data_IF_660144590332
#
_entry.id   IF_660144590332
#
_cell.length_a   1.000
_cell.length_b   1.000
_cell.length_c   1.000
_cell.angle_alpha   90.00
_cell.angle_beta   90.00
_cell.angle_gamma   90.00
#
_symmetry.space_group_name_H-M   'P 1'
#
loop_
_entity.id
_entity.type
_entity.pdbx_description
1 polymer ?
#
# COMPACT_ATOMS: atom_id res chain seq x y z
N UNK A 1 -14.14 5.44 5.70
CA UNK A 1 -13.41 6.37 6.53
C UNK A 1 -13.54 6.23 8.14
N UNK A 2 -12.79 5.98 8.93
CA UNK A 2 -12.96 5.99 10.22
C UNK A 2 -12.76 7.21 10.79
N UNK A 3 -11.62 7.91 10.58
CA UNK A 3 -11.33 9.17 11.04
C UNK A 3 -10.65 10.13 10.23
N UNK A 4 -11.19 11.35 10.36
CA UNK A 4 -10.18 11.93 9.43
C UNK A 4 -9.17 13.15 10.19
N UNK A 5 -8.28 12.99 9.73
CA UNK A 5 -6.93 13.55 10.32
C UNK A 5 -6.06 14.58 9.41
N UNK A 6 -4.29 14.08 9.88
CA UNK A 6 -3.85 14.96 8.35
C UNK A 6 -3.66 14.93 6.97
N UNK A 7 -4.07 13.65 6.57
CA UNK A 7 -4.12 13.74 5.35
C UNK A 7 -5.40 14.44 4.65
N UNK A 8 -6.40 14.77 5.80
CA UNK A 8 -7.83 15.70 5.16
C UNK A 8 -7.85 17.18 5.74
N UNK A 9 -6.28 17.44 5.68
CA UNK A 9 -6.10 18.75 6.61
C UNK A 9 -6.49 19.21 7.94
N UNK A 10 -6.48 18.05 8.60
CA UNK A 10 -6.91 17.80 9.93
C UNK A 10 -6.06 17.95 11.27
N UNK A 11 -6.33 17.69 12.26
CA UNK A 11 -4.76 17.12 13.45
C UNK A 11 -4.98 15.73 13.75
N UNK A 12 -4.17 15.55 13.85
CA UNK A 12 -3.39 13.68 14.31
C UNK A 12 -3.91 12.77 13.07
N UNK A 13 -3.71 11.48 13.48
CA UNK A 13 -3.49 10.60 12.16
C UNK A 13 -5.19 10.29 11.60
N UNK A 14 -4.97 10.11 10.58
CA UNK A 14 -6.32 10.07 9.51
C UNK A 14 -6.15 8.55 9.68
N UNK A 15 -7.40 8.06 9.77
CA UNK A 15 -7.83 6.39 10.10
C UNK A 15 -8.80 6.36 9.01
N UNK A 16 -8.48 5.07 8.11
CA UNK A 16 -9.34 4.33 7.46
C UNK A 16 -9.63 2.86 7.63
N UNK A 17 -10.49 2.44 6.99
CA UNK A 17 -10.74 1.00 6.78
C UNK A 17 -11.19 0.95 5.34
N UNK A 18 -11.25 0.07 4.67
CA UNK A 18 -11.65 -0.76 3.45
C UNK A 18 -11.98 -2.62 3.92
N UNK A 19 -12.97 -2.78 3.19
CA UNK A 19 -13.85 -4.19 3.02
C UNK A 19 -13.56 -4.62 1.43
N UNK A 20 -13.17 -5.42 1.09
CA UNK A 20 -12.84 -5.85 -0.01
C UNK A 20 -13.02 -7.30 -0.23
N UNK A 21 -13.82 -8.07 -1.36
CA UNK A 21 -14.28 -9.34 -1.46
C UNK A 21 -13.51 -9.68 -2.55
N UNK A 22 -12.74 -10.99 -2.32
CA UNK A 22 -11.73 -11.71 -3.26
C UNK A 22 -12.90 -12.62 -4.26
N UNK A 23 -12.91 -12.17 -5.39
CA UNK A 23 -13.74 -13.07 -6.61
C UNK A 23 -12.75 -14.13 -7.08
N UNK A 24 -13.44 -15.33 -7.27
CA UNK A 24 -12.94 -16.28 -7.84
C UNK A 24 -11.69 -15.91 -9.07
N UNK A 25 -10.59 -16.96 -8.97
CA UNK A 25 -9.95 -16.34 -10.02
C UNK A 25 -10.16 -17.23 -11.48
N UNK A 26 -9.34 -16.48 -12.55
CA UNK A 26 -9.92 -17.19 -13.51
C UNK A 26 -9.05 -18.28 -13.98
N UNK A 27 -7.67 -18.11 -13.39
CA UNK A 27 -6.85 -19.02 -13.47
C UNK A 27 -6.18 -19.60 -12.51
N UNK A 28 -6.76 -19.69 -11.06
CA UNK A 28 -6.66 -19.94 -10.07
C UNK A 28 -7.12 -20.39 -9.12
N UNK A 29 -7.27 -20.32 -7.45
CA UNK A 29 -8.12 -20.72 -6.56
C UNK A 29 -9.39 -20.20 -6.75
N UNK A 30 -10.56 -21.26 -6.96
CA UNK A 30 -12.19 -20.73 -7.42
C UNK A 30 -12.85 -20.31 -6.29
N UNK A 31 -12.40 -20.08 -5.26
CA UNK A 31 -13.06 -19.61 -3.71
C UNK A 31 -13.01 -18.38 -3.95
N UNK A 32 -14.03 -17.96 -3.41
CA UNK A 32 -13.98 -16.49 -2.70
C UNK A 32 -13.55 -16.15 -1.53
N UNK A 33 -12.80 -15.12 -1.16
CA UNK A 33 -12.66 -14.92 0.40
C UNK A 33 -13.24 -13.09 0.27
N UNK A 34 -12.69 -12.92 1.64
CA UNK A 34 -12.94 -11.44 1.92
C UNK A 34 -11.58 -10.78 2.65
N UNK A 35 -11.38 -9.50 2.81
CA UNK A 35 -10.57 -8.79 3.39
C UNK A 35 -10.67 -7.71 4.22
N UNK A 36 -10.18 -7.43 5.39
CA UNK A 36 -10.52 -6.39 6.12
C UNK A 36 -9.25 -5.51 6.06
N UNK A 37 -9.06 -4.56 5.76
CA UNK A 37 -7.65 -3.74 5.76
C UNK A 37 -8.14 -1.98 6.49
N UNK A 38 -7.00 -2.15 7.63
CA UNK A 38 -6.77 -1.05 8.19
C UNK A 38 -5.99 -0.24 7.89
N UNK A 39 -5.84 1.41 7.82
CA UNK A 39 -4.88 2.37 7.55
C UNK A 39 -4.88 3.56 8.32
N UNK A 40 -3.47 4.16 8.75
CA UNK A 40 -3.67 4.54 9.70
C UNK A 40 -2.37 5.43 8.95
N UNK A 41 -2.52 6.53 8.80
CA UNK A 41 -1.93 7.77 8.49
C UNK A 41 -1.06 9.20 9.32
N UNK A 42 -0.27 9.36 9.03
CA UNK A 42 0.21 10.95 9.78
C UNK A 42 1.38 11.35 8.82
N UNK A 43 0.75 12.82 8.88
CA UNK A 43 1.14 14.21 7.87
C UNK A 43 2.09 14.47 9.22
N UNK A 44 3.20 14.69 8.75
CA UNK A 44 4.18 16.10 9.19
C UNK A 44 4.97 16.91 8.15
N UNK A 45 5.69 18.07 8.55
CA UNK A 45 6.25 18.67 7.32
C UNK A 45 7.28 18.55 6.99
N UNK A 46 7.90 17.01 7.70
CA UNK A 46 9.06 16.35 7.08
C UNK A 46 9.13 15.04 6.97
N UNK A 47 8.12 14.52 6.24
CA UNK A 47 7.53 13.07 6.34
C UNK A 47 6.02 12.78 6.62
N UNK A 48 5.37 11.58 5.75
CA UNK A 48 4.41 10.90 6.15
C UNK A 48 4.43 9.66 6.05
N UNK A 49 3.72 9.17 6.92
CA UNK A 49 3.97 7.50 7.39
C UNK A 49 2.47 7.22 7.25
N UNK A 50 2.25 5.78 6.77
CA UNK A 50 1.32 4.96 6.69
C UNK A 50 1.76 3.72 7.07
N UNK A 51 0.78 3.13 8.28
CA UNK A 51 0.54 1.80 8.17
C UNK A 51 -0.25 1.33 7.91
N UNK A 52 -0.68 0.11 7.37
CA UNK A 52 -1.49 -0.59 6.56
C UNK A 52 -1.10 -2.36 7.76
N UNK A 53 -2.48 -2.74 7.81
CA UNK A 53 -2.92 -4.02 8.19
C UNK A 53 -4.21 -4.30 7.88
N UNK A 54 -4.06 -5.70 6.99
CA UNK A 54 -4.80 -6.80 6.53
C UNK A 54 -5.09 -8.06 7.43
N UNK A 55 -6.69 -8.07 7.28
CA UNK A 55 -6.80 -9.67 8.08
C UNK A 55 -7.65 -10.00 6.60
N UNK A 56 -7.39 -11.54 6.11
CA UNK A 56 -7.78 -11.80 5.22
C UNK A 56 -8.07 -13.59 5.53
N UNK A 57 -9.34 -13.78 5.34
CA UNK A 57 -9.70 -15.00 4.75
C UNK A 57 -9.57 -14.93 3.02
N UNK A 58 -8.94 -16.39 2.60
CA UNK A 58 -8.30 -16.21 1.53
C UNK A 58 -9.08 -16.82 0.06
N UNK A 59 -9.04 -17.22 -0.90
CA UNK A 59 -9.81 -18.10 -1.88
C UNK A 59 -9.96 -19.27 -1.43
N UNK A 60 -7.97 -19.81 -0.89
CA UNK A 60 -8.29 -20.92 -0.66
C UNK A 60 -8.47 -21.78 0.66
N UNK A 61 -9.29 -20.80 1.36
CA UNK A 61 -10.05 -20.77 2.76
C UNK A 61 -9.21 -20.45 4.04
N UNK A 62 -7.95 -20.06 3.45
CA UNK A 62 -6.47 -19.63 4.90
C UNK A 62 -7.23 -18.38 5.57
N UNK A 63 -6.80 -18.06 6.46
CA UNK A 63 -6.31 -17.26 6.99
C UNK A 63 -4.83 -16.67 6.53
N UNK A 64 -4.90 -15.43 6.34
CA UNK A 64 -3.75 -14.63 5.77
C UNK A 64 -3.75 -13.40 6.82
N UNK A 65 -2.74 -12.69 6.77
CA UNK A 65 -2.52 -11.16 7.23
C UNK A 65 -1.44 -10.77 6.40
N UNK A 66 -1.40 -9.21 6.49
CA UNK A 66 -0.46 -8.09 6.15
C UNK A 66 -0.38 -6.80 7.29
N UNK A 67 1.13 -6.78 7.40
CA UNK A 67 1.58 -5.73 8.00
C UNK A 67 2.80 -5.04 7.13
N UNK A 68 2.37 -3.15 7.01
CA UNK A 68 3.21 -2.66 6.55
C UNK A 68 3.27 -1.38 6.65
N UNK A 69 4.50 -1.02 7.03
CA UNK A 69 4.67 0.54 6.88
C UNK A 69 5.02 1.40 5.92
N UNK A 70 4.84 2.13 5.49
CA UNK A 70 5.04 3.12 4.31
C UNK A 70 5.92 4.84 5.07
N UNK A 71 6.69 5.20 4.02
CA UNK A 71 7.36 6.33 4.79
C UNK A 71 7.90 6.86 3.58
N UNK A 72 7.04 8.58 3.61
CA UNK A 72 7.28 9.43 1.98
C UNK A 72 7.77 10.69 2.78
N UNK A 73 8.70 11.08 1.81
CA UNK A 73 9.12 12.45 2.02
C UNK A 73 8.41 13.80 1.88
N UNK A 74 8.88 14.48 2.65
CA UNK A 74 7.98 15.74 2.45
C UNK A 74 7.01 16.77 1.02
N UNK A 75 5.84 16.34 1.10
CA UNK A 75 4.83 16.69 -0.17
C UNK A 75 5.11 17.89 -0.64
N UNK A 76 5.63 18.86 0.14
CA UNK A 76 6.30 19.81 -0.69
C UNK A 76 7.29 19.53 -1.83
N UNK A 77 8.17 18.95 -1.50
CA UNK A 77 9.06 18.30 -2.70
C UNK A 77 8.67 17.87 -4.02
N UNK A 78 9.24 18.16 -5.10
CA UNK A 78 9.25 17.73 -6.39
C UNK A 78 9.58 15.87 -6.20
N UNK A 79 10.45 15.75 -5.85
CA UNK A 79 10.93 14.40 -5.92
C UNK A 79 10.79 14.30 -4.68
N UNK A 80 10.25 12.93 -4.14
CA UNK A 80 10.10 12.87 -2.42
C UNK A 80 10.41 11.09 -2.72
N UNK A 81 11.77 10.95 -1.68
CA UNK A 81 11.69 9.49 -1.09
C UNK A 81 10.75 8.45 -0.92
N UNK A 82 10.65 7.70 -1.02
CA UNK A 82 9.16 6.57 -0.33
C UNK A 82 10.32 5.35 0.01
N UNK A 83 10.11 4.91 1.35
CA UNK A 83 10.04 3.49 1.51
C UNK A 83 9.08 2.84 2.14
N UNK A 84 8.89 1.06 1.79
CA UNK A 84 8.09 0.41 2.33
C UNK A 84 9.04 -0.41 2.56
N UNK A 85 8.21 -1.08 4.22
CA UNK A 85 8.55 -2.51 4.79
C UNK A 85 7.02 -3.40 4.83
N UNK A 86 7.10 -4.16 4.51
CA UNK A 86 5.64 -5.31 4.66
C UNK A 86 6.03 -6.81 5.24
N UNK A 87 5.09 -7.46 6.15
CA UNK A 87 5.07 -8.51 5.95
C UNK A 87 3.99 -9.28 5.77
N UNK A 88 3.76 -10.27 5.35
CA UNK A 88 2.74 -10.94 5.08
C UNK A 88 2.67 -12.43 4.82
N UNK A 89 1.79 -13.27 5.37
CA UNK A 89 1.83 -14.66 5.55
C UNK A 89 -0.03 -15.18 5.21
N UNK A 90 -0.28 -16.32 4.59
CA UNK A 90 -0.89 -17.33 4.61
C UNK A 90 -1.21 -18.33 5.09
N UNK A 91 -1.51 -18.97 5.64
CA UNK A 91 -2.03 -20.05 6.43
C UNK A 91 -0.99 -20.45 7.68
N UNK A 92 0.09 -21.21 7.70
CA UNK A 92 0.93 -21.44 9.14
C UNK A 92 1.96 -21.57 8.18
N UNK A 93 1.99 -20.87 6.62
CA UNK A 93 3.63 -20.38 5.80
C UNK A 93 4.55 -19.59 6.86
N UNK A 94 5.87 -19.27 6.55
CA UNK A 94 6.64 -18.52 7.14
C UNK A 94 6.29 -17.19 6.36
N UNK A 95 5.58 -15.81 7.00
CA UNK A 95 5.90 -15.12 6.41
C UNK A 95 6.82 -14.39 5.29
N UNK A 96 6.70 -13.85 4.45
CA UNK A 96 7.20 -13.34 3.49
C UNK A 96 7.66 -11.46 3.53
N UNK A 97 8.61 -11.61 3.94
CA UNK A 97 9.17 -9.95 3.97
C UNK A 97 9.86 -8.97 3.09
N UNK A 98 9.16 -7.37 2.53
CA UNK A 98 9.39 -7.10 1.78
C UNK A 98 10.30 -5.98 2.54
N UNK A 99 10.74 -5.39 1.93
CA UNK A 99 11.16 -3.78 1.82
C UNK A 99 11.67 -3.26 0.02
N UNK A 100 11.27 -1.95 -0.15
CA UNK A 100 11.20 -1.29 -1.37
C UNK A 100 11.53 0.09 -0.52
N UNK A 101 12.41 0.89 -1.58
CA UNK A 101 13.19 2.36 -1.90
C UNK A 101 12.70 2.56 -2.73
N UNK A 102 12.12 3.67 -3.32
CA UNK A 102 11.72 4.38 -4.22
C UNK A 102 11.77 5.49 -4.42
N UNK A 103 11.50 6.29 -5.35
CA UNK A 103 11.19 7.81 -5.82
C UNK A 103 9.81 8.13 -6.21
N UNK A 104 9.10 9.07 -5.97
CA UNK A 104 7.71 9.64 -6.61
C UNK A 104 8.25 11.21 -6.91
N UNK A 105 8.24 11.21 -8.45
CA UNK A 105 8.66 12.24 -9.01
C UNK A 105 6.91 13.41 -9.40
N UNK A 106 6.71 14.32 -8.79
CA UNK A 106 5.36 14.92 -9.33
C UNK A 106 5.69 16.30 -10.62
N UNK A 107 5.36 15.38 -11.64
CA UNK A 107 5.88 16.25 -12.88
C UNK A 107 4.96 17.75 -12.92
N UNK A 108 3.26 17.11 -12.44
CA UNK A 108 2.53 18.28 -12.72
C UNK A 108 1.63 17.71 -11.50
N UNK A 109 0.30 18.90 -10.72
CA UNK A 109 0.02 18.67 -10.08
C UNK A 109 -1.39 17.53 -10.79
N UNK A 110 -1.21 16.64 -11.69
CA UNK A 110 -2.01 15.81 -12.13
C UNK A 110 -1.50 14.52 -12.70
N UNK A 111 -0.09 14.74 -12.44
CA UNK A 111 0.66 13.89 -13.35
C UNK A 111 1.99 14.00 -12.30
N UNK A 112 2.05 12.25 -11.70
CA UNK A 112 3.23 11.87 -10.86
C UNK A 112 3.91 10.67 -12.07
N UNK A 113 4.93 10.42 -11.82
CA UNK A 113 5.96 9.30 -12.11
C UNK A 113 6.44 8.42 -11.06
N UNK A 114 6.53 7.42 -10.82
CA UNK A 114 7.17 6.76 -9.37
C UNK A 114 8.38 5.78 -9.84
N UNK A 115 9.46 5.29 -9.75
CA UNK A 115 9.98 4.36 -9.66
C UNK A 115 10.60 3.73 -8.40
N UNK A 116 10.87 2.65 -8.23
CA UNK A 116 11.39 1.63 -7.01
C UNK A 116 12.10 -0.01 -7.47
N UNK A 117 12.65 0.37 -5.91
CA UNK A 117 13.46 -1.37 -6.03
C UNK A 117 12.75 -1.80 -4.58
N UNK A 118 12.55 -3.37 -4.90
CA UNK A 118 12.02 -3.97 -4.33
C UNK A 118 12.62 -5.39 -3.90
N UNK A 119 12.98 -5.53 -2.61
CA UNK A 119 13.78 -6.61 -1.79
C UNK A 119 12.74 -7.72 -1.49
N UNK A 120 12.35 -8.94 -1.89
CA UNK A 120 11.74 -9.70 -1.15
C UNK A 120 11.87 -10.92 -0.64
N UNK A 121 12.07 -11.13 0.87
CA UNK A 121 12.53 -12.42 1.34
C UNK A 121 11.45 -13.55 1.52
N UNK A 122 11.30 -14.71 1.12
CA UNK A 122 10.28 -15.62 1.51
C UNK A 122 11.77 -16.84 2.11
N UNK A 123 11.18 -17.71 3.38
CA UNK A 123 11.71 -18.75 4.21
C UNK A 123 11.31 -20.07 2.95
N UNK A 124 13.02 -20.68 2.78
CA UNK A 124 12.71 -21.55 1.82
C UNK A 124 12.84 -20.82 0.29
N UNK A 125 13.09 -19.62 -0.55
CA UNK A 125 12.81 -19.12 -1.87
C UNK A 125 13.56 -18.41 -2.13
N UNK A 126 14.46 -18.32 -1.00
CA UNK A 126 15.39 -16.94 -1.74
C UNK A 126 15.50 -15.42 -1.66
N UNK A 127 15.72 -14.52 -1.99
CA UNK A 127 16.14 -13.28 -2.15
C UNK A 127 15.48 -12.87 -3.66
N UNK A 128 14.04 -11.97 -3.91
CA UNK A 128 14.14 -11.60 -5.30
C UNK A 128 14.14 -10.47 -4.84
N UNK A 129 14.41 -9.65 -6.59
CA UNK A 129 14.89 -8.65 -6.26
C UNK A 129 13.79 -8.16 -7.82
N UNK A 130 13.22 -6.70 -7.72
CA UNK A 130 11.84 -6.69 -8.52
C UNK A 130 12.31 -5.05 -8.33
N UNK A 131 11.99 -4.80 -9.59
CA UNK A 131 12.26 -3.12 -10.31
C UNK A 131 10.73 -2.66 -10.97
N UNK A 132 10.80 -1.63 -10.43
CA UNK A 132 8.91 -0.97 -10.67
C UNK A 132 8.95 0.53 -11.35
N UNK A 133 8.00 0.34 -12.03
CA UNK A 133 8.34 1.65 -13.17
C UNK A 133 6.35 1.99 -12.55
N UNK A 134 6.28 2.95 -12.41
CA UNK A 134 4.66 3.40 -12.25
C UNK A 134 4.07 4.84 -12.41
N UNK A 135 2.67 5.47 -12.62
CA UNK A 135 2.73 6.65 -12.95
C UNK A 135 1.34 6.65 -12.93
N UNK A 136 0.54 8.13 -12.38
CA UNK A 136 -0.53 8.61 -11.62
C UNK A 136 -0.95 9.31 -12.27
N UNK A 137 -1.99 9.48 -12.76
CA UNK A 137 -2.72 10.75 -13.45
C UNK A 137 -4.53 10.96 -13.03
N UNK A 138 -4.19 12.27 -12.81
CA UNK A 138 -5.76 12.70 -11.90
C UNK A 138 -6.70 13.43 -13.78
N UNK A 139 -8.00 12.29 -13.88
CA UNK A 139 -8.36 13.07 -14.98
C UNK A 139 -9.99 13.91 -14.13
N UNK A 140 -10.08 14.56 -14.45
CA UNK A 140 -11.47 15.80 -14.20
C UNK A 140 -12.81 14.94 -14.40
N UNK A 141 -13.40 14.81 -13.82
CA UNK A 141 -14.69 14.68 -14.44
C UNK A 141 -15.23 15.94 -14.44
N UNK A 142 -15.57 16.46 -15.06
CA UNK A 142 -16.20 18.00 -15.27
C UNK A 142 -17.80 17.45 -15.41
N UNK A 143 -18.35 17.67 -13.91
CA UNK A 143 -19.61 17.22 -14.12
C UNK A 143 -19.84 19.09 -14.10
N UNK A 144 -20.88 19.75 -14.66
CA UNK A 144 -21.24 21.17 -14.63
C UNK A 144 -21.77 21.29 -13.59
N UNK A 145 -21.76 22.15 -12.68
CA UNK A 145 -23.06 22.20 -11.50
C UNK A 145 -24.32 23.07 -12.24
#
# INVERSE_FOLDING_TARGET
>A
MLRPGSLQDGTGPSIATELSALLPAINGDPGAGAELTLIASQRWSALTLHLNGALAVTRSHQLGYFAGAIVEGPEAWPVRPVGEVFAESEGDGAPVRSGLLGVIWRVSDRLALDTAVRLASSAGSGTGLELRFGFTFAVGTGFPR
#
